data_IF_346892203826
#
_entry.id   IF_346892203826
#
_cell.length_a   1.000
_cell.length_b   1.000
_cell.length_c   1.000
_cell.angle_alpha   90.00
_cell.angle_beta   90.00
_cell.angle_gamma   90.00
#
_symmetry.space_group_name_H-M   'P 1'
#
loop_
_entity.id
_entity.type
_entity.pdbx_description
1 polymer ?
#
# COMPACT_ATOMS: atom_id res chain seq x y z
N UNK A 1 34.93 5.83 62.25
CA UNK A 1 33.75 6.60 61.12
C UNK A 1 32.70 6.00 60.23
N UNK A 2 31.49 5.00 60.56
CA UNK A 2 30.54 3.92 59.83
C UNK A 2 30.31 4.88 58.89
N UNK A 3 30.06 4.35 57.55
CA UNK A 3 29.02 5.79 56.89
C UNK A 3 27.94 4.72 56.61
N UNK A 4 26.41 5.66 56.44
CA UNK A 4 25.14 5.45 56.70
C UNK A 4 24.60 4.40 55.45
N UNK A 5 24.26 3.57 56.08
CA UNK A 5 22.88 3.01 55.00
C UNK A 5 21.56 3.43 54.54
N UNK A 6 21.12 3.84 53.34
CA UNK A 6 20.21 4.07 52.89
C UNK A 6 18.98 3.23 53.25
N UNK A 7 17.85 3.51 53.54
CA UNK A 7 16.70 2.18 53.84
C UNK A 7 16.24 2.23 52.23
N UNK A 8 16.13 0.84 52.30
CA UNK A 8 15.21 -0.12 51.05
C UNK A 8 13.72 -0.15 50.96
N UNK A 9 13.05 0.87 50.40
CA UNK A 9 11.98 0.76 50.06
C UNK A 9 11.20 -0.24 49.62
N UNK A 10 10.27 -1.26 50.50
CA UNK A 10 9.25 -2.32 50.29
C UNK A 10 8.07 -1.89 49.83
N UNK A 11 7.55 -2.34 49.32
CA UNK A 11 6.01 -2.33 48.94
C UNK A 11 4.98 -1.37 49.10
N UNK A 12 3.93 -0.73 47.78
CA UNK A 12 2.48 -0.81 48.18
C UNK A 12 2.39 -1.42 46.42
N UNK A 13 1.73 -2.41 47.24
CA UNK A 13 0.57 -3.71 46.22
C UNK A 13 -0.66 -3.10 46.29
N UNK A 14 -1.29 -1.79 45.99
CA UNK A 14 -2.55 -1.87 45.83
C UNK A 14 -3.78 -2.38 44.73
N UNK A 15 -4.33 -3.54 45.32
CA UNK A 15 -5.39 -4.62 44.68
C UNK A 15 -6.47 -3.73 44.23
N UNK A 16 -6.89 -3.55 42.89
CA UNK A 16 -7.79 -3.03 42.38
C UNK A 16 -8.99 -4.44 41.60
N UNK A 17 -9.76 -4.44 43.23
CA UNK A 17 -11.27 -5.31 42.73
C UNK A 17 -11.73 -4.85 41.58
N UNK A 18 -12.32 -5.82 40.59
CA UNK A 18 -12.61 -5.29 39.34
C UNK A 18 -14.28 -6.08 39.56
N UNK A 19 -15.08 -5.04 39.85
CA UNK A 19 -16.38 -5.71 40.25
C UNK A 19 -17.24 -5.77 39.44
N UNK A 20 -18.02 -7.36 38.54
CA UNK A 20 -18.83 -7.47 37.63
C UNK A 20 -19.71 -7.01 37.78
N UNK A 21 -19.87 -6.52 36.80
CA UNK A 21 -21.46 -5.28 36.89
C UNK A 21 -22.17 -6.59 35.83
N UNK A 22 -23.14 -7.01 36.29
CA UNK A 22 -24.36 -7.66 35.54
C UNK A 22 -24.85 -7.05 34.74
N UNK A 23 -24.68 -7.12 33.19
CA UNK A 23 -25.65 -6.68 32.63
C UNK A 23 -26.87 -7.76 32.10
N UNK A 24 -28.08 -7.64 33.13
CA UNK A 24 -29.24 -8.11 32.25
C UNK A 24 -30.09 -7.39 31.29
N UNK A 25 -29.71 -8.62 30.37
CA UNK A 25 -30.29 -8.36 28.82
C UNK A 25 -32.07 -8.83 29.23
N UNK A 26 -32.84 -7.28 28.82
CA UNK A 26 -33.55 -7.56 28.61
C UNK A 26 -34.55 -7.89 27.29
N UNK A 27 -35.33 -8.83 27.63
CA UNK A 27 -35.84 -9.37 26.13
C UNK A 27 -37.37 -8.72 26.11
N UNK A 28 -37.49 -7.55 24.65
CA UNK A 28 -38.82 -7.15 24.88
C UNK A 28 -39.20 -8.27 23.52
N UNK A 29 -40.11 -8.68 23.63
CA UNK A 29 -41.15 -9.42 23.08
C UNK A 29 -41.71 -8.51 22.35
N UNK A 30 -41.72 -8.44 21.06
CA UNK A 30 -42.52 -7.76 20.06
C UNK A 30 -43.57 -8.99 18.98
N UNK A 31 -45.20 -8.75 19.31
CA UNK A 31 -45.94 -9.36 19.02
C UNK A 31 -46.06 -9.85 17.22
N UNK A 32 -46.11 -10.63 17.14
CA UNK A 32 -46.57 -11.11 15.40
C UNK A 32 -47.70 -10.49 15.12
N UNK A 33 -48.07 -9.26 13.99
CA UNK A 33 -49.41 -9.03 13.55
C UNK A 33 -49.27 -10.13 12.30
N UNK A 34 -50.10 -11.32 12.00
CA UNK A 34 -50.93 -11.92 11.18
C UNK A 34 -51.66 -10.82 10.57
N UNK A 35 -51.22 -10.74 9.00
CA UNK A 35 -52.11 -9.77 8.08
C UNK A 35 -52.43 -11.52 7.23
N UNK A 36 -53.61 -11.48 7.17
CA UNK A 36 -54.26 -12.48 6.43
C UNK A 36 -54.60 -11.12 5.22
N UNK A 37 -54.22 -11.42 3.88
CA UNK A 37 -54.73 -11.19 2.67
C UNK A 37 -55.47 -12.76 2.11
N UNK A 38 -56.66 -12.08 1.62
CA UNK A 38 -57.45 -13.24 0.93
C UNK A 38 -57.46 -12.92 -0.26
N UNK A 39 -57.15 -14.27 -1.27
CA UNK A 39 -57.06 -14.73 -2.61
C UNK A 39 -58.70 -14.19 -3.26
N UNK A 40 -58.44 -13.62 -4.05
CA UNK A 40 -59.84 -13.32 -5.32
C UNK A 40 -58.82 -12.90 -6.56
N UNK A 41 -58.93 -13.60 -7.65
CA UNK A 41 -58.73 -12.81 -8.51
C UNK A 41 -58.14 -14.06 -9.98
N UNK A 42 -58.96 -14.98 -10.56
CA UNK A 42 -58.64 -15.90 -11.73
C UNK A 42 -58.79 -14.81 -12.48
N UNK A 43 -57.98 -14.66 -13.39
CA UNK A 43 -57.59 -14.07 -14.95
C UNK A 43 -56.58 -14.74 -15.85
N UNK A 44 -57.68 -15.31 -16.56
CA UNK A 44 -56.66 -17.02 -17.75
C UNK A 44 -56.24 -15.48 -18.38
N UNK A 45 -54.72 -15.97 -18.57
CA UNK A 45 -54.26 -16.02 -19.59
C UNK A 45 -54.45 -16.77 -21.23
N UNK A 46 -54.91 -16.54 -22.05
CA UNK A 46 -54.98 -17.29 -23.09
C UNK A 46 -53.69 -17.42 -23.62
N UNK A 47 -53.01 -18.37 -23.62
CA UNK A 47 -51.38 -18.78 -24.49
C UNK A 47 -52.00 -18.53 -26.23
N UNK A 48 -51.58 -17.53 -26.84
CA UNK A 48 -51.61 -18.00 -28.28
C UNK A 48 -50.47 -19.14 -29.05
N UNK A 49 -51.16 -19.57 -30.07
CA UNK A 49 -50.70 -20.78 -30.44
C UNK A 49 -49.21 -20.61 -30.92
N UNK A 50 -48.24 -21.53 -30.73
CA UNK A 50 -46.80 -21.19 -31.09
C UNK A 50 -46.57 -20.82 -32.99
N UNK A 51 -45.97 -19.66 -33.06
CA UNK A 51 -45.54 -20.15 -34.46
C UNK A 51 -44.51 -20.84 -34.70
N UNK A 52 -44.27 -21.83 -36.29
CA UNK A 52 -43.80 -22.66 -36.77
C UNK A 52 -42.66 -22.01 -36.92
N UNK A 53 -41.41 -22.82 -36.82
CA UNK A 53 -40.43 -22.15 -37.08
C UNK A 53 -40.19 -22.16 -38.44
N UNK A 54 -39.64 -20.91 -39.23
CA UNK A 54 -38.87 -20.53 -40.79
C UNK A 54 -37.73 -21.41 -40.50
N UNK A 55 -37.41 -21.52 -41.91
CA UNK A 55 -35.69 -21.88 -41.72
C UNK A 55 -34.86 -21.03 -41.67
N UNK A 56 -34.21 -21.53 -40.99
CA UNK A 56 -32.73 -20.61 -40.29
C UNK A 56 -31.89 -19.85 -42.03
N UNK A 57 -32.15 -18.85 -41.90
CA UNK A 57 -30.45 -18.18 -42.68
C UNK A 57 -29.55 -18.96 -42.56
N UNK A 58 -28.41 -19.31 -42.57
CA UNK A 58 -26.63 -19.19 -42.57
C UNK A 58 -26.62 -18.20 -41.74
N UNK A 59 -26.73 -18.41 -40.31
CA UNK A 59 -25.73 -17.11 -39.65
C UNK A 59 -24.31 -17.28 -39.78
N UNK A 60 -23.60 -16.30 -40.64
CA UNK A 60 -22.60 -16.06 -40.85
C UNK A 60 -21.81 -15.56 -39.69
N UNK A 61 -21.16 -16.42 -39.25
CA UNK A 61 -19.97 -16.24 -37.92
C UNK A 61 -19.54 -15.04 -38.26
N UNK A 62 -19.21 -13.96 -37.93
CA UNK A 62 -18.24 -13.22 -37.36
C UNK A 62 -17.04 -14.13 -37.09
N UNK A 63 -16.16 -13.65 -38.15
CA UNK A 63 -14.13 -14.43 -37.23
C UNK A 63 -14.28 -13.13 -35.99
N UNK A 64 -14.06 -14.56 -35.05
CA UNK A 64 -13.77 -14.13 -33.97
C UNK A 64 -12.38 -13.40 -33.86
N UNK A 65 -11.91 -11.68 -33.71
CA UNK A 65 -10.94 -11.10 -33.71
C UNK A 65 -9.91 -11.64 -32.86
N UNK A 66 -9.14 -12.51 -33.48
CA UNK A 66 -7.70 -12.86 -33.06
C UNK A 66 -7.55 -12.22 -31.83
N UNK A 67 -7.43 -12.46 -30.38
CA UNK A 67 -6.75 -11.68 -29.41
C UNK A 67 -5.33 -11.27 -29.83
N UNK A 68 -5.24 -10.09 -29.60
CA UNK A 68 -3.62 -9.70 -30.10
C UNK A 68 -2.72 -10.53 -29.18
N UNK A 69 -2.24 -11.26 -29.64
CA UNK A 69 -0.96 -12.65 -29.08
C UNK A 69 -0.05 -11.40 -28.93
N UNK A 70 0.38 -10.91 -27.74
CA UNK A 70 1.52 -10.06 -27.15
C UNK A 70 2.40 -10.54 -27.50
N UNK A 71 3.53 -10.15 -28.38
CA UNK A 71 4.52 -10.59 -28.88
C UNK A 71 5.29 -11.02 -27.42
N UNK A 72 6.43 -12.30 -27.36
CA UNK A 72 7.64 -12.05 -26.32
C UNK A 72 8.43 -11.17 -26.22
N UNK A 73 8.47 -10.66 -27.13
CA UNK A 73 9.23 -9.48 -27.30
C UNK A 73 8.95 -8.48 -26.37
N UNK A 74 7.56 -7.99 -26.70
CA UNK A 74 6.63 -6.92 -25.67
C UNK A 74 6.07 -7.16 -24.68
N UNK A 75 6.30 -8.29 -24.35
CA UNK A 75 5.97 -8.82 -22.76
C UNK A 75 7.09 -8.72 -21.97
N UNK A 76 8.29 -8.78 -22.72
CA UNK A 76 9.28 -9.40 -21.88
C UNK A 76 9.67 -7.35 -21.49
N UNK A 77 9.40 -6.81 -22.67
CA UNK A 77 9.98 -5.51 -22.61
C UNK A 77 8.77 -4.59 -21.10
N UNK A 78 7.32 -4.77 -21.85
CA UNK A 78 6.71 -4.94 -20.40
C UNK A 78 7.04 -5.07 -19.06
N UNK A 79 7.10 -6.01 -18.99
CA UNK A 79 8.21 -6.98 -17.82
C UNK A 79 9.42 -6.07 -17.17
N UNK A 80 10.59 -5.43 -17.93
CA UNK A 80 11.41 -4.75 -17.86
C UNK A 80 10.91 -3.30 -17.27
N UNK A 81 9.93 -2.85 -17.90
CA UNK A 81 9.25 -1.52 -17.64
C UNK A 81 8.40 -1.46 -15.81
N UNK A 82 7.91 -2.74 -15.74
CA UNK A 82 7.16 -2.72 -14.82
C UNK A 82 8.73 -3.03 -13.30
N UNK A 83 9.62 -3.94 -13.71
CA UNK A 83 10.52 -3.88 -12.52
C UNK A 83 11.23 -2.19 -12.58
N UNK A 84 11.74 -1.41 -13.78
CA UNK A 84 12.16 -0.54 -13.46
C UNK A 84 11.46 0.68 -12.61
N UNK A 85 10.02 0.46 -13.05
CA UNK A 85 9.42 1.86 -11.90
C UNK A 85 8.99 1.22 -10.66
N UNK A 86 9.47 -0.16 -10.42
CA UNK A 86 9.49 -0.63 -8.69
C UNK A 86 10.96 -0.32 -8.50
N UNK A 87 11.79 -0.88 -8.99
CA UNK A 87 12.96 -0.17 -8.54
C UNK A 87 13.15 1.24 -8.42
N UNK A 88 12.81 2.06 -9.06
CA UNK A 88 12.74 3.32 -8.74
C UNK A 88 11.79 4.20 -7.69
N UNK A 89 10.50 3.60 -7.40
CA UNK A 89 9.61 3.82 -6.07
C UNK A 89 10.41 3.37 -5.10
N UNK A 90 10.80 2.08 -5.12
CA UNK A 90 11.75 1.28 -3.44
C UNK A 90 12.79 2.11 -3.59
N UNK A 91 13.77 2.30 -4.02
CA UNK A 91 14.89 3.65 -4.13
C UNK A 91 14.42 4.78 -3.51
N UNK A 92 13.20 5.70 -4.17
CA UNK A 92 12.97 6.70 -3.33
C UNK A 92 12.25 6.50 -2.02
N UNK A 93 11.23 5.38 -1.85
CA UNK A 93 10.90 5.22 -0.52
C UNK A 93 11.61 4.80 0.40
N UNK A 94 12.77 4.07 0.32
CA UNK A 94 13.94 3.55 1.21
C UNK A 94 14.06 4.07 2.31
N UNK A 95 15.12 5.59 2.12
CA UNK A 95 15.50 6.42 2.93
C UNK A 95 13.96 6.81 3.62
N UNK A 96 12.92 7.05 3.02
CA UNK A 96 11.94 7.97 3.65
C UNK A 96 11.06 6.66 4.87
N UNK A 97 11.08 5.59 4.59
CA UNK A 97 10.46 4.75 5.42
C UNK A 97 11.32 4.21 6.85
N UNK A 98 12.17 4.24 6.32
CA UNK A 98 13.56 3.32 7.44
C UNK A 98 14.05 5.01 8.39
N UNK A 99 14.19 6.05 8.02
CA UNK A 99 14.94 7.40 8.62
C UNK A 99 13.40 7.92 9.72
N UNK A 100 12.40 7.84 9.24
CA UNK A 100 10.73 7.67 9.66
C UNK A 100 10.30 7.07 10.71
N UNK A 101 10.64 6.02 10.88
CA UNK A 101 9.90 4.93 11.97
C UNK A 101 9.20 5.25 12.90
N UNK A 102 10.04 6.55 13.38
CA UNK A 102 9.79 6.78 14.70
C UNK A 102 8.37 7.89 14.44
N UNK A 103 8.21 8.57 13.53
CA UNK A 103 7.12 9.23 13.43
C UNK A 103 6.09 8.09 12.58
N UNK A 104 5.97 7.08 12.35
CA UNK A 104 5.26 5.94 11.87
C UNK A 104 4.55 5.71 13.05
N UNK A 105 4.60 5.56 14.47
CA UNK A 105 3.94 5.50 15.71
C UNK A 105 3.85 3.61 15.51
N UNK A 106 2.46 3.61 15.47
CA UNK A 106 2.09 1.83 15.46
C UNK A 106 2.72 1.01 14.24
N UNK A 107 2.49 2.06 12.93
CA UNK A 107 2.42 1.35 11.98
C UNK A 107 4.82 1.21 11.55
N UNK A 108 5.03 1.16 12.44
CA UNK A 108 6.53 1.29 12.62
C UNK A 108 6.87 -0.36 12.64
N UNK A 109 7.63 -1.03 12.19
CA UNK A 109 7.42 -2.25 12.37
C UNK A 109 9.30 -3.25 11.62
N UNK A 110 9.58 -4.13 12.15
CA UNK A 110 11.19 -4.79 11.77
C UNK A 110 10.53 -5.91 10.84
N UNK A 111 11.65 -4.97 9.31
CA UNK A 111 11.34 -5.56 8.23
C UNK A 111 12.73 -6.59 8.07
N UNK A 112 12.53 -7.12 6.83
CA UNK A 112 13.61 -8.52 6.63
C UNK A 112 14.47 -7.26 5.63
N UNK A 113 13.49 -6.22 5.11
CA UNK A 113 14.54 -5.20 4.28
C UNK A 113 14.96 -5.69 2.57
N UNK A 114 14.26 -6.79 2.20
CA UNK A 114 13.82 -7.15 1.04
C UNK A 114 12.54 -7.69 0.14
N UNK A 115 12.38 -7.39 -0.64
CA UNK A 115 11.27 -8.34 -1.44
C UNK A 115 11.57 -9.33 -2.45
N UNK A 116 10.93 -10.14 -2.50
CA UNK A 116 10.90 -11.64 -3.06
C UNK A 116 9.67 -11.94 -3.97
N UNK A 117 10.69 -11.94 -5.06
CA UNK A 117 8.53 -12.80 -5.85
C UNK A 117 9.38 -14.15 -6.66
N UNK A 118 7.82 -14.54 -7.11
CA UNK A 118 8.28 -16.18 -8.06
C UNK A 118 7.65 -15.34 -9.36
N UNK A 119 7.65 -16.50 -10.48
CA UNK A 119 6.50 -15.90 -11.65
C UNK A 119 4.86 -15.83 -11.40
N UNK A 120 4.77 -16.48 -10.62
CA UNK A 120 2.91 -16.06 -10.10
C UNK A 120 2.75 -14.89 -8.91
N UNK A 121 3.70 -14.41 -9.08
CA UNK A 121 3.78 -12.66 -8.41
C UNK A 121 3.23 -11.57 -9.80
N UNK A 122 2.91 -12.12 -10.88
CA UNK A 122 3.24 -11.40 -11.85
C UNK A 122 1.73 -12.04 -12.42
N UNK A 123 0.97 -11.21 -13.15
CA UNK A 123 -0.11 -10.76 -14.23
C UNK A 123 0.38 -12.17 -15.31
N UNK A 124 -0.45 -13.17 -15.55
CA UNK A 124 -0.22 -14.20 -16.60
C UNK A 124 -0.17 -13.78 -17.63
N UNK A 125 0.01 -12.78 -18.26
CA UNK A 125 0.43 -12.21 -19.34
C UNK A 125 1.93 -11.97 -19.57
N UNK A 126 2.51 -11.92 -18.25
CA UNK A 126 4.24 -11.44 -17.67
C UNK A 126 4.68 -12.59 -17.39
N UNK A 127 4.03 -14.18 -16.93
CA UNK A 127 4.23 -15.04 -16.39
C UNK A 127 5.73 -15.60 -17.31
N UNK A 128 5.98 -15.47 -18.58
CA UNK A 128 6.81 -16.22 -19.32
C UNK A 128 7.71 -15.28 -19.28
N UNK A 129 8.00 -13.80 -19.43
CA UNK A 129 8.71 -12.73 -19.00
C UNK A 129 9.25 -13.05 -17.77
N UNK A 130 8.60 -12.95 -16.57
CA UNK A 130 8.90 -13.39 -15.19
C UNK A 130 9.84 -15.04 -15.29
N UNK A 131 9.41 -15.67 -15.93
CA UNK A 131 10.48 -17.11 -16.22
C UNK A 131 11.17 -16.50 -16.46
N UNK A 132 11.69 -15.72 -17.78
CA UNK A 132 12.98 -15.74 -18.62
C UNK A 132 13.47 -14.52 -17.33
N UNK A 133 13.59 -13.92 -16.78
CA UNK A 133 14.21 -12.82 -15.74
C UNK A 133 14.65 -13.33 -14.13
N UNK A 134 13.55 -14.15 -13.73
CA UNK A 134 13.83 -14.69 -12.22
C UNK A 134 14.04 -16.19 -12.25
N UNK A 135 14.17 -16.80 -13.82
CA UNK A 135 13.94 -18.40 -13.14
C UNK A 135 12.96 -19.36 -13.80
N UNK A 136 12.93 -20.55 -13.99
CA UNK A 136 11.89 -21.52 -14.06
C UNK A 136 11.49 -21.92 -12.68
N UNK A 137 11.96 -21.74 -11.17
CA UNK A 137 11.83 -22.59 -9.95
C UNK A 137 10.64 -21.28 -9.88
N UNK A 138 9.79 -22.39 -8.67
CA UNK A 138 9.14 -21.92 -8.24
C UNK A 138 9.18 -20.85 -6.52
N UNK A 139 10.47 -21.33 -6.28
CA UNK A 139 10.96 -20.30 -5.14
C UNK A 139 10.82 -18.90 -5.22
N UNK A 140 10.74 -18.09 -3.92
CA UNK A 140 11.12 -17.07 -4.14
C UNK A 140 12.19 -16.29 -4.54
N UNK A 141 12.47 -15.47 -4.99
CA UNK A 141 13.66 -14.93 -5.18
C UNK A 141 13.59 -13.30 -5.10
N UNK A 142 15.04 -13.04 -4.46
CA UNK A 142 14.96 -11.71 -4.11
C UNK A 142 15.28 -10.53 -5.42
N UNK A 143 13.57 -9.97 -5.58
CA UNK A 143 13.61 -8.67 -6.66
C UNK A 143 14.37 -7.63 -6.25
N UNK A 144 14.30 -6.97 -4.92
CA UNK A 144 14.71 -5.71 -4.65
C UNK A 144 15.53 -5.76 -3.32
N UNK A 145 16.60 -5.28 -2.58
CA UNK A 145 17.19 -5.05 -1.29
C UNK A 145 17.04 -3.58 -0.80
N UNK A 146 16.30 -3.39 0.53
CA UNK A 146 16.22 -1.63 0.70
C UNK A 146 17.73 -1.41 1.53
N UNK A 147 17.43 -0.08 0.79
CA UNK A 147 18.81 0.45 0.98
C UNK A 147 19.06 1.21 2.36
N UNK A 148 20.05 0.75 3.34
CA UNK A 148 20.29 0.91 4.60
C UNK A 148 19.46 0.56 5.15
N UNK A 149 19.22 -0.92 4.76
CA UNK A 149 18.46 -2.43 5.84
C UNK A 149 19.71 -3.23 5.92
N UNK A 150 19.28 -4.16 7.07
CA UNK A 150 20.10 -5.14 7.57
C UNK A 150 20.44 -6.55 6.57
N UNK A 151 19.58 -6.58 5.56
CA UNK A 151 19.55 -7.36 4.33
C UNK A 151 20.63 -6.93 3.81
N UNK A 152 20.62 -5.51 3.19
CA UNK A 152 21.92 -4.85 2.46
C UNK A 152 23.35 -5.25 2.97
N UNK A 153 23.14 -5.05 4.37
CA UNK A 153 24.70 -5.04 5.03
C UNK A 153 25.05 -6.30 5.07
N UNK A 154 24.22 -7.10 5.15
CA UNK A 154 24.21 -9.14 5.55
C UNK A 154 24.47 -9.17 3.99
N UNK A 155 24.92 -8.39 2.99
CA UNK A 155 25.03 -8.65 1.79
C UNK A 155 24.16 -9.74 0.97
N UNK A 156 22.87 -9.37 1.42
CA UNK A 156 21.55 -10.16 0.60
C UNK A 156 21.31 -9.42 -0.98
N UNK A 157 21.20 -10.15 -2.17
CA UNK A 157 21.35 -9.95 -3.08
C UNK A 157 20.26 -9.97 -4.14
N UNK A 158 20.25 -9.05 -5.28
CA UNK A 158 19.17 -9.29 -6.05
C UNK A 158 19.04 -10.67 -7.38
N UNK A 159 18.18 -11.87 -7.21
CA UNK A 159 18.45 -13.01 -8.24
C UNK A 159 18.81 -14.08 -6.73
N UNK A 160 18.76 -13.95 -5.54
CA UNK A 160 19.16 -14.70 -4.53
C UNK A 160 17.39 -15.80 -4.62
N UNK A 161 18.32 -17.10 -4.43
CA UNK A 161 16.59 -17.81 -4.40
C UNK A 161 16.46 -18.20 -3.18
N UNK A 162 15.62 -18.27 -2.20
CA UNK A 162 15.52 -17.77 -1.10
C UNK A 162 15.20 -19.45 -0.67
N UNK A 163 15.73 -20.07 0.37
CA UNK A 163 15.87 -21.31 0.74
C UNK A 163 14.96 -21.33 2.00
N UNK A 164 14.74 -20.67 3.54
CA UNK A 164 14.89 -20.62 5.21
C UNK A 164 15.31 -19.06 5.43
N UNK A 165 14.53 -18.89 6.04
CA UNK A 165 14.00 -17.85 7.30
C UNK A 165 13.97 -17.99 7.99
N UNK A 166 14.27 -17.65 9.67
CA UNK A 166 14.84 -18.18 10.85
C UNK A 166 14.51 -19.74 11.06
N UNK A 167 15.02 -20.35 10.03
CA UNK A 167 14.97 -21.72 10.27
C UNK A 167 13.88 -22.89 9.49
N UNK A 168 12.53 -21.76 9.81
CA UNK A 168 12.27 -22.14 8.59
C UNK A 168 11.91 -22.21 6.69
N UNK A 169 11.41 -23.72 6.57
CA UNK A 169 11.35 -23.80 4.76
C UNK A 169 10.57 -22.82 4.03
N UNK A 170 11.05 -22.13 3.55
CA UNK A 170 9.77 -21.35 2.34
C UNK A 170 8.72 -22.25 1.67
N UNK A 171 7.36 -21.74 1.77
CA UNK A 171 6.33 -22.02 0.44
C UNK A 171 6.81 -22.03 -0.96
N UNK A 172 6.52 -22.40 -1.78
CA UNK A 172 7.10 -22.54 -2.96
C UNK A 172 5.24 -22.39 -3.60
N UNK A 173 5.39 -22.10 -5.31
CA UNK A 173 4.16 -21.71 -6.13
C UNK A 173 3.38 -20.90 -5.83
N UNK A 174 2.23 -20.72 -6.23
CA UNK A 174 1.07 -19.61 -6.38
C UNK A 174 1.26 -18.93 -5.50
N UNK A 175 1.14 -19.72 -4.08
CA UNK A 175 0.68 -18.91 -2.85
C UNK A 175 1.68 -18.46 -1.69
N UNK A 176 3.40 -18.96 -2.35
CA UNK A 176 4.32 -18.52 -1.81
C UNK A 176 4.52 -17.28 -1.04
N UNK A 177 4.45 -16.07 -1.52
CA UNK A 177 4.42 -14.58 -0.89
C UNK A 177 3.74 -14.70 0.46
N UNK A 178 2.36 -14.99 0.08
CA UNK A 178 1.64 -14.90 0.84
C UNK A 178 1.68 -15.79 2.03
N UNK A 179 1.83 -16.72 2.07
CA UNK A 179 1.85 -17.89 2.88
C UNK A 179 3.40 -17.87 3.76
N UNK A 180 4.67 -17.30 2.86
CA UNK A 180 5.78 -16.56 3.70
C UNK A 180 5.89 -15.61 4.93
N UNK A 181 4.75 -14.45 4.18
CA UNK A 181 4.14 -13.66 5.44
C UNK A 181 3.49 -14.00 6.36
N UNK A 182 2.42 -14.60 5.99
CA UNK A 182 1.96 -15.29 7.02
C UNK A 182 2.84 -16.50 8.33
N UNK A 183 3.66 -17.12 7.78
CA UNK A 183 4.90 -17.91 8.70
C UNK A 183 5.92 -17.01 9.26
N UNK A 184 6.50 -16.07 8.81
CA UNK A 184 7.41 -14.73 9.67
C UNK A 184 7.00 -14.19 10.26
N UNK A 185 5.84 -13.63 9.90
CA UNK A 185 4.84 -12.47 10.36
C UNK A 185 4.93 -12.81 12.05
N UNK A 186 4.64 -13.61 12.96
CA UNK A 186 4.75 -13.71 14.32
C UNK A 186 6.36 -13.99 14.73
N UNK A 187 7.02 -14.80 13.75
CA UNK A 187 8.46 -14.78 13.91
C UNK A 187 9.48 -13.39 14.07
N UNK A 188 8.79 -12.59 13.56
CA UNK A 188 9.74 -11.42 13.09
C UNK A 188 9.51 -9.94 14.32
N UNK A 189 8.44 -10.19 14.99
CA UNK A 189 8.14 -9.51 16.38
C UNK A 189 8.80 -9.95 17.16
N UNK A 190 9.81 -11.23 17.17
CA UNK A 190 9.92 -11.52 19.01
C UNK A 190 11.65 -11.54 18.51
N UNK A 191 12.47 -11.10 17.08
CA UNK A 191 13.70 -11.21 17.33
C UNK A 191 14.02 -10.07 16.33
N UNK A 192 15.11 -9.98 16.70
CA UNK A 192 16.38 -8.19 16.17
C UNK A 192 16.93 -9.19 14.47
N UNK A 193 17.04 -10.09 14.59
CA UNK A 193 17.58 -10.54 13.58
C UNK A 193 17.37 -12.48 13.46
N UNK A 194 17.64 -12.59 11.72
CA UNK A 194 17.18 -13.67 11.60
C UNK A 194 18.36 -14.35 10.62
N UNK A 195 18.47 -16.01 10.40
CA UNK A 195 19.35 -16.49 9.39
C UNK A 195 18.14 -16.75 8.37
N UNK A 196 19.10 -15.97 6.79
CA UNK A 196 18.42 -15.54 5.63
C UNK A 196 18.95 -17.32 5.20
N UNK A 197 18.55 -17.90 4.66
CA UNK A 197 19.33 -19.26 3.61
C UNK A 197 19.10 -18.97 2.15
N UNK A 198 19.89 -18.98 1.72
CA UNK A 198 19.34 -18.31 -0.03
C UNK A 198 20.33 -19.51 -0.68
N UNK A 199 19.66 -19.62 -1.88
CA UNK A 199 21.21 -19.95 -2.92
C UNK A 199 21.05 -18.93 -4.12
N UNK A 200 22.87 -18.95 -3.91
CA UNK A 200 23.15 -17.94 -4.87
C UNK A 200 24.21 -19.05 -5.66
N UNK A 201 24.24 -18.72 -7.04
CA UNK A 201 25.17 -19.42 -8.05
C UNK A 201 25.26 -21.10 -7.79
N UNK A 202 24.16 -21.66 -7.21
CA UNK A 202 24.17 -23.28 -7.22
C UNK A 202 24.71 -23.77 -5.57
N UNK A 203 25.33 -22.55 -5.00
CA UNK A 203 25.24 -22.44 -3.73
C UNK A 203 24.53 -22.04 -2.73
N UNK A 204 24.41 -23.05 -1.49
CA UNK A 204 23.54 -22.39 -0.57
C UNK A 204 24.49 -21.26 0.68
N UNK A 205 24.10 -20.26 0.75
CA UNK A 205 24.16 -19.43 1.53
C UNK A 205 23.62 -19.05 3.05
N UNK A 206 24.21 -18.80 4.03
CA UNK A 206 23.44 -18.37 5.30
C UNK A 206 24.15 -16.55 5.67
N UNK A 207 22.90 -16.09 5.46
CA UNK A 207 23.28 -14.69 5.91
C UNK A 207 22.57 -14.25 6.86
N UNK A 208 23.30 -13.90 7.95
CA UNK A 208 22.45 -12.88 9.62
C UNK A 208 22.33 -11.77 9.10
N UNK A 209 20.67 -11.10 8.91
CA UNK A 209 19.83 -10.81 8.59
C UNK A 209 19.41 -9.40 9.59
N UNK A 210 19.70 -8.86 10.24
CA UNK A 210 19.49 -7.64 11.74
C UNK A 210 18.26 -7.18 10.86
N UNK A 211 17.32 -7.04 11.68
CA UNK A 211 16.31 -6.59 10.99
C UNK A 211 16.07 -5.17 11.37
N UNK A 212 15.31 -4.45 10.12
CA UNK A 212 15.27 -2.97 10.10
C UNK A 212 13.92 -2.71 10.16
N UNK A 213 13.74 -1.87 11.30
CA UNK A 213 12.61 -0.53 11.56
C UNK A 213 12.26 -0.18 10.55
N UNK A 214 11.10 0.11 10.15
CA UNK A 214 10.79 1.20 8.94
C UNK A 214 9.25 0.99 9.26
N UNK A 215 8.61 2.28 8.42
CA UNK A 215 6.96 2.22 8.10
C UNK A 215 6.52 1.41 6.90
N UNK A 216 6.10 0.46 7.94
CA UNK A 216 5.32 -0.76 7.19
C UNK A 216 4.04 -0.47 6.23
N UNK A 217 4.59 0.61 5.36
CA UNK A 217 3.04 0.50 4.54
C UNK A 217 3.08 -0.34 3.00
N UNK A 218 2.45 -0.78 2.63
CA UNK A 218 2.69 -1.31 1.57
C UNK A 218 2.72 -0.14 -0.21
N UNK A 219 3.40 -0.64 -0.99
CA UNK A 219 3.63 0.87 -2.07
C UNK A 219 3.53 -0.24 -3.10
N UNK A 220 1.97 0.13 -4.32
CA UNK A 220 1.86 -0.54 -5.34
C UNK A 220 1.94 0.31 -6.34
N UNK A 221 2.38 0.07 -7.47
CA UNK A 221 2.24 0.57 -8.69
C UNK A 221 0.99 0.09 -9.48
N UNK A 222 0.27 1.45 -9.73
CA UNK A 222 -0.98 1.06 -10.95
C UNK A 222 -0.82 1.50 -11.98
N UNK A 223 -1.20 0.98 -12.93
CA UNK A 223 -0.83 1.16 -14.74
C UNK A 223 -1.83 2.33 -15.42
N UNK A 224 -2.51 2.60 -14.86
CA UNK A 224 -3.60 4.26 -15.02
C UNK A 224 -2.17 5.29 -15.56
N UNK A 225 -2.56 5.71 -16.66
CA UNK A 225 -2.18 6.70 -17.21
C UNK A 225 -2.07 8.46 -16.57
N UNK A 226 -3.40 8.76 -15.50
CA UNK A 226 -3.70 9.48 -15.03
C UNK A 226 -2.40 10.03 -13.79
N UNK A 227 -2.34 10.94 -13.40
CA UNK A 227 -1.32 11.62 -12.87
C UNK A 227 -1.30 11.35 -11.15
N UNK A 228 -1.47 10.65 -10.43
CA UNK A 228 -2.02 10.59 -8.75
C UNK A 228 -1.13 9.81 -8.30
N UNK A 229 -1.25 9.63 -6.64
CA UNK A 229 -1.36 8.75 -5.74
C UNK A 229 -2.12 8.91 -4.71
N UNK A 230 -2.52 7.67 -4.19
CA UNK A 230 -3.36 7.64 -2.89
C UNK A 230 -2.84 6.69 -1.87
N UNK A 231 -3.66 7.07 -0.68
CA UNK A 231 -3.15 6.50 0.58
C UNK A 231 -4.71 5.81 1.13
N UNK A 232 -4.36 4.92 1.81
CA UNK A 232 -6.04 4.44 2.49
C UNK A 232 -5.68 3.95 4.15
N UNK A 233 -4.55 4.08 4.85
CA UNK A 233 -4.10 3.95 6.00
C UNK A 233 -3.15 3.03 6.22
N UNK A 234 -3.30 2.21 5.38
CA UNK A 234 -2.38 0.95 5.09
C UNK A 234 -1.40 0.87 3.98
N UNK A 235 -2.11 1.28 2.54
CA UNK A 235 -1.03 0.54 1.76
C UNK A 235 -1.22 2.45 0.80
N UNK A 236 -0.09 2.84 0.02
CA UNK A 236 0.14 3.87 -0.69
C UNK A 236 0.02 3.33 -2.09
N UNK A 237 -0.74 3.95 -3.40
CA UNK A 237 -0.63 3.92 -4.64
C UNK A 237 -0.20 5.19 -5.26
N UNK A 238 0.74 4.50 -6.50
CA UNK A 238 1.54 5.31 -7.12
C UNK A 238 1.03 5.08 -8.25
N UNK A 239 0.42 5.97 -9.38
CA UNK A 239 -0.11 5.71 -11.08
C UNK A 239 1.44 6.03 -11.95
N UNK A 240 1.39 4.47 -13.05
CA UNK A 240 2.10 5.08 -14.24
C UNK A 240 2.45 6.02 -14.49
N UNK A 241 1.16 7.16 -14.93
CA UNK A 241 1.39 8.48 -15.48
C UNK A 241 2.18 9.83 -13.97
N UNK A 242 1.76 9.37 -13.04
CA UNK A 242 2.50 10.19 -12.05
C UNK A 242 4.35 10.03 -12.18
N UNK A 243 4.61 8.91 -12.18
CA UNK A 243 5.79 8.02 -12.19
C UNK A 243 6.15 8.44 -13.60
N UNK A 244 5.68 8.82 -14.68
CA UNK A 244 6.74 9.47 -15.44
C UNK A 244 6.26 10.93 -15.72
N UNK A 245 5.76 11.58 -14.86
CA UNK A 245 5.42 12.95 -14.58
C UNK A 245 6.55 13.32 -13.89
N UNK A 246 6.88 12.96 -12.79
CA UNK A 246 7.25 13.48 -11.98
C UNK A 246 9.24 12.99 -11.75
N UNK A 247 9.96 13.85 -10.99
CA UNK A 247 11.75 13.74 -10.89
C UNK A 247 11.36 12.49 -9.80
N UNK A 248 12.73 12.15 -9.07
CA UNK A 248 12.82 11.67 -7.77
C UNK A 248 12.99 11.96 -6.73
N UNK A 249 13.24 13.39 -6.49
CA UNK A 249 12.93 14.42 -5.61
C UNK A 249 11.26 14.62 -5.27
N UNK A 250 10.27 15.01 -6.59
CA UNK A 250 8.88 15.45 -6.21
C UNK A 250 8.52 14.28 -5.97
N UNK A 251 8.58 12.67 -6.83
CA UNK A 251 8.61 11.68 -6.02
C UNK A 251 8.24 11.50 -4.66
N UNK A 252 9.42 11.73 -4.25
CA UNK A 252 9.75 11.81 -2.79
C UNK A 252 8.28 12.94 -1.87
N UNK A 253 8.17 14.01 -2.11
CA UNK A 253 6.90 14.59 -2.04
C UNK A 253 5.97 14.20 -1.63
N UNK A 254 5.64 13.07 -3.05
CA UNK A 254 4.31 12.85 -2.83
C UNK A 254 4.48 11.65 -1.95
N UNK A 255 5.24 10.85 -2.01
CA UNK A 255 5.47 9.56 -0.98
C UNK A 255 5.01 9.89 0.54
N UNK A 256 6.17 10.87 0.48
CA UNK A 256 5.87 11.41 1.94
C UNK A 256 4.32 11.63 2.67
N UNK A 257 3.94 12.76 1.71
CA UNK A 257 2.63 13.09 1.87
C UNK A 257 1.41 11.62 2.33
N UNK A 258 2.41 10.74 1.16
CA UNK A 258 0.43 10.00 1.48
C UNK A 258 0.99 9.01 2.97
N UNK A 259 2.26 8.98 3.21
CA UNK A 259 2.99 8.17 4.41
C UNK A 259 2.30 9.18 5.54
N UNK A 260 2.78 10.62 5.16
CA UNK A 260 2.18 11.46 6.46
C UNK A 260 0.33 10.83 6.80
N UNK A 261 -0.52 11.13 5.75
CA UNK A 261 -1.84 10.73 5.49
C UNK A 261 -1.90 9.54 6.40
N UNK A 262 -1.49 8.51 5.81
CA UNK A 262 -1.64 7.23 6.48
C UNK A 262 -1.11 7.04 7.93
N UNK A 263 -0.16 7.44 8.53
CA UNK A 263 0.12 7.89 10.53
C UNK A 263 -0.75 8.68 10.49
N UNK A 264 -1.51 9.45 10.09
CA UNK A 264 -2.26 10.29 10.81
C UNK A 264 -3.94 10.06 10.89
N UNK A 265 -3.84 8.62 9.63
CA UNK A 265 -5.09 7.92 9.64
C UNK A 265 -6.38 8.75 9.00
N UNK A 266 -5.85 10.03 8.05
CA UNK A 266 -7.07 10.16 7.32
C UNK A 266 -7.82 9.97 6.49
N UNK A 267 -7.48 8.60 5.82
CA UNK A 267 -8.40 7.86 5.28
C UNK A 267 -9.23 7.57 6.25
N UNK A 268 -9.61 6.97 7.29
CA UNK A 268 -10.26 6.23 8.05
C UNK A 268 -11.07 7.75 8.66
N UNK A 269 -10.53 8.77 8.91
CA UNK A 269 -11.60 10.22 9.31
C UNK A 269 -12.02 9.97 8.35
N UNK A 270 -11.74 10.59 7.13
CA UNK A 270 -13.14 10.66 6.04
C UNK A 270 -13.37 9.54 5.13
N UNK A 271 -13.69 8.36 6.01
CA UNK A 271 -14.66 7.13 5.47
C UNK A 271 -14.07 6.58 4.44
N UNK A 272 -13.16 6.82 3.31
CA UNK A 272 -12.60 6.66 2.37
C UNK A 272 -12.00 4.89 1.79
N UNK A 273 -12.15 4.12 2.96
CA UNK A 273 -11.70 2.81 3.12
C UNK A 273 -12.45 2.18 1.92
N UNK A 274 -13.87 1.99 2.01
CA UNK A 274 -14.52 1.79 0.85
C UNK A 274 -14.13 1.64 -0.67
N UNK A 275 -13.90 3.62 -0.94
CA UNK A 275 -13.43 3.72 -1.93
C UNK A 275 -11.98 3.28 -2.32
N UNK A 276 -11.26 3.38 -1.60
CA UNK A 276 -9.84 2.27 -2.01
C UNK A 276 -9.72 1.30 -2.61
N UNK A 277 -10.97 0.68 -1.88
CA UNK A 277 -11.04 -0.64 -2.99
C UNK A 277 -10.90 -1.17 -4.16
N UNK A 278 -12.35 -0.44 -4.33
CA UNK A 278 -12.75 -0.31 -5.98
C UNK A 278 -11.54 0.09 -6.99
N UNK A 279 -10.87 1.21 -6.27
CA UNK A 279 -9.55 1.72 -7.25
C UNK A 279 -8.82 0.94 -7.61
N UNK A 280 -8.16 0.09 -6.55
CA UNK A 280 -7.55 -0.83 -6.41
C UNK A 280 -7.93 -1.70 -7.59
N UNK A 281 -9.01 -2.48 -7.77
CA UNK A 281 -9.60 -3.23 -8.60
C UNK A 281 -9.35 -2.69 -9.96
N UNK A 282 -9.75 -1.30 -9.89
CA UNK A 282 -9.88 -0.52 -11.70
C UNK A 282 -8.15 -0.42 -12.02
N UNK A 283 -7.29 -0.20 -11.05
CA UNK A 283 -5.83 -0.09 -11.94
C UNK A 283 -4.68 -1.51 -12.26
N UNK A 284 -5.61 -2.42 -12.00
CA UNK A 284 -4.72 -3.70 -11.91
C UNK A 284 -5.69 -4.44 -13.58
N UNK A 285 -5.13 -4.80 -14.23
CA UNK A 285 -5.83 -5.42 -15.80
C UNK A 285 -6.16 -7.13 -15.56
N UNK A 286 -7.53 -7.61 -15.87
CA UNK A 286 -8.33 -6.66 -16.98
C UNK A 286 -9.17 -5.35 -15.95
N UNK A 287 -9.19 -3.98 -16.51
CA UNK A 287 -10.09 -3.02 -16.31
C UNK A 287 -11.19 -3.59 -16.03
N UNK A 288 -12.17 -3.48 -14.44
CA UNK A 288 -12.98 -3.66 -13.98
C UNK A 288 -14.43 -2.76 -14.38
N UNK A 289 -15.31 -2.40 -14.90
CA UNK A 289 -16.54 -1.35 -15.41
C UNK A 289 -16.79 -1.04 -14.15
N UNK A 290 -16.22 0.41 -14.60
CA UNK A 290 -16.00 1.78 -13.12
C UNK A 290 -17.34 2.35 -13.80
N UNK A 291 -18.39 2.27 -14.35
CA UNK A 291 -19.40 3.17 -15.13
C UNK A 291 -20.16 3.35 -13.50
N UNK A 292 -20.46 2.19 -12.59
CA UNK A 292 -21.12 2.31 -11.95
C UNK A 292 -20.70 2.98 -10.42
N UNK A 293 -19.42 3.34 -10.60
CA UNK A 293 -18.65 3.84 -9.33
C UNK A 293 -18.61 5.39 -9.42
N UNK A 294 -18.50 6.00 -10.60
CA UNK A 294 -18.28 6.94 -10.90
C UNK A 294 -19.41 8.25 -10.54
N UNK A 295 -20.52 7.70 -10.18
CA UNK A 295 -22.12 7.98 -9.74
C UNK A 295 -22.54 8.05 -8.38
N UNK A 296 -21.64 7.56 -7.65
CA UNK A 296 -22.15 6.98 -5.54
C UNK A 296 -21.01 7.19 -5.19
N UNK A 297 -19.89 7.64 -5.19
CA UNK A 297 -19.39 7.88 -4.03
C UNK A 297 -19.03 9.35 -4.61
N UNK A 298 -19.38 10.39 -4.09
CA UNK A 298 -19.78 11.56 -4.14
C UNK A 298 -17.88 11.93 -3.85
N UNK A 299 -17.29 12.54 -4.45
CA UNK A 299 -15.45 12.95 -4.09
C UNK A 299 -15.56 14.10 -3.11
N UNK A 300 -14.97 13.63 -1.66
CA UNK A 300 -15.37 14.38 -0.77
C UNK A 300 -13.92 15.43 -1.14
N UNK A 301 -13.97 16.59 -0.86
CA UNK A 301 -13.11 17.29 -0.48
C UNK A 301 -12.05 17.43 0.65
N UNK A 302 -11.01 16.93 0.75
CA UNK A 302 -9.94 16.82 1.76
C UNK A 302 -10.25 17.59 2.90
N UNK A 303 -10.13 17.61 4.37
CA UNK A 303 -10.42 19.23 5.15
C UNK A 303 -8.77 19.64 4.63
N UNK A 304 -9.14 21.21 4.52
CA UNK A 304 -7.51 21.77 4.65
C UNK A 304 -7.02 20.71 5.72
N UNK A 305 -6.92 21.25 7.47
CA UNK A 305 -6.66 21.17 8.16
C UNK A 305 -5.84 19.66 8.07
N UNK A 306 -6.02 18.48 7.63
CA UNK A 306 -5.84 17.52 7.35
C UNK A 306 -4.71 17.67 6.37
N UNK A 307 -4.90 18.14 5.24
CA UNK A 307 -3.98 18.40 4.20
C UNK A 307 -2.76 18.96 5.09
N UNK A 308 -2.96 20.06 5.57
CA UNK A 308 -1.96 20.91 6.41
C UNK A 308 -0.78 20.17 6.93
N UNK A 309 -1.77 19.22 8.19
CA UNK A 309 -0.92 18.46 8.93
C UNK A 309 -0.28 16.80 8.10
N UNK A 310 -0.53 16.70 7.52
CA UNK A 310 0.09 15.85 6.04
C UNK A 310 1.08 16.97 5.50
N UNK A 311 0.58 17.80 4.84
CA UNK A 311 2.41 18.37 4.86
C UNK A 311 3.39 19.06 5.72
N UNK A 312 3.11 19.32 6.54
CA UNK A 312 4.16 19.84 7.61
C UNK A 312 4.60 18.64 8.14
N UNK A 313 3.91 17.42 8.44
CA UNK A 313 4.70 15.78 8.98
C UNK A 313 5.81 15.52 7.33
N UNK A 314 5.78 15.60 6.06
CA UNK A 314 5.96 15.07 5.10
C UNK A 314 6.96 15.80 4.87
N UNK A 315 6.93 17.13 5.50
CA UNK A 315 8.34 18.26 4.89
C UNK A 315 9.73 17.74 5.95
N UNK A 316 8.79 17.71 7.76
CA UNK A 316 9.91 16.52 8.52
C UNK A 316 10.70 15.35 7.66
N UNK A 317 9.70 14.71 7.35
CA UNK A 317 10.23 13.39 6.70
C UNK A 317 10.94 13.52 5.62
N UNK A 318 10.50 14.40 4.67
CA UNK A 318 12.00 14.66 3.43
C UNK A 318 13.17 15.28 4.20
N UNK A 319 13.10 15.97 5.45
CA UNK A 319 14.84 16.51 5.57
C UNK A 319 14.86 15.28 6.45
N UNK A 320 14.11 14.76 7.11
CA UNK A 320 15.27 13.67 7.81
C UNK A 320 15.91 12.21 7.13
N UNK A 321 14.97 11.98 5.90
CA UNK A 321 15.85 11.38 4.83
C UNK A 321 16.68 12.07 4.09
N UNK A 322 17.34 12.74 3.96
CA UNK A 322 18.26 13.80 3.34
C UNK A 322 18.03 14.55 1.76
N UNK A 323 16.31 14.67 1.85
CA UNK A 323 15.76 15.32 0.77
C UNK A 323 15.74 16.72 1.01
N UNK A 324 15.71 17.47 0.09
CA UNK A 324 15.05 18.87 -0.14
C UNK A 324 13.70 19.26 0.06
N UNK A 325 12.77 19.59 0.97
CA UNK A 325 12.20 20.44 1.21
C UNK A 325 10.89 20.75 0.93
N UNK A 326 12.39 22.19 0.09
CA UNK A 326 11.88 23.30 -0.46
C UNK A 326 11.44 22.95 -1.70
N UNK A 327 11.81 22.08 -2.51
CA UNK A 327 11.03 21.36 -3.59
C UNK A 327 9.65 20.98 -3.60
N UNK A 328 8.80 20.82 -2.08
CA UNK A 328 7.65 20.44 -2.10
C UNK A 328 6.44 21.43 -2.42
N UNK A 329 6.97 22.55 -2.24
CA UNK A 329 5.95 23.87 -2.72
C UNK A 329 5.77 23.98 -3.96
N UNK A 330 7.30 23.78 -4.43
CA UNK A 330 6.64 24.08 -6.30
C UNK A 330 6.13 22.95 -7.26
N UNK A 331 6.86 21.68 -6.47
CA UNK A 331 6.19 20.45 -7.12
C UNK A 331 4.57 20.28 -6.54
N UNK A 332 3.99 20.72 -5.85
CA UNK A 332 2.63 20.70 -5.20
C UNK A 332 2.08 21.52 -6.26
N UNK A 333 2.35 22.90 -6.21
CA UNK A 333 1.71 23.59 -6.65
C UNK A 333 1.66 23.94 -8.27
N UNK A 334 3.15 23.37 -9.03
CA UNK A 334 2.89 22.49 -10.42
C UNK A 334 1.93 21.57 -10.83
N UNK A 335 1.82 20.99 -9.60
CA UNK A 335 0.75 19.37 -10.29
C UNK A 335 -0.65 19.75 -10.15
N UNK A 336 -0.70 20.50 -9.34
CA UNK A 336 -2.04 21.07 -8.83
C UNK A 336 -2.62 21.98 -10.10
N UNK A 337 -1.86 22.83 -10.66
CA UNK A 337 -1.80 23.66 -11.79
C UNK A 337 -2.41 22.98 -13.27
N UNK A 338 -1.84 21.78 -13.57
CA UNK A 338 -1.64 21.03 -14.64
C UNK A 338 -2.75 20.09 -14.87
N UNK A 339 -2.98 19.58 -13.39
CA UNK A 339 -3.63 18.63 -12.96
C UNK A 339 -4.76 19.17 -11.84
N UNK A 340 -5.57 19.56 -12.18
CA UNK A 340 -6.47 20.67 -11.71
C UNK A 340 -7.48 19.39 -10.61
N UNK A 341 -7.88 19.30 -9.73
CA UNK A 341 -8.09 18.86 -8.59
C UNK A 341 -9.66 17.37 -9.26
N UNK A 342 -10.72 18.72 -10.28
CA UNK A 342 -11.10 18.06 -10.95
C UNK A 342 -10.81 16.84 -12.37
N UNK A 343 -9.43 16.63 -12.22
CA UNK A 343 -8.88 16.07 -13.11
C UNK A 343 -8.20 14.85 -12.33
N UNK A 344 -8.06 15.24 -11.40
CA UNK A 344 -6.85 14.10 -10.37
C UNK A 344 -8.25 13.58 -9.49
N UNK A 345 -8.84 12.79 -9.97
CA UNK A 345 -9.65 12.40 -9.36
C UNK A 345 -9.09 11.15 -8.30
N UNK A 346 -8.13 11.80 -7.09
CA UNK A 346 -8.08 10.97 -6.02
C UNK A 346 -9.52 10.28 -5.43
N UNK A 347 -9.71 9.30 -5.93
CA UNK A 347 -11.04 8.28 -5.21
C UNK A 347 -11.37 8.63 -4.18
N UNK A 348 -10.16 8.91 -3.35
CA UNK A 348 -10.41 9.34 -1.60
C UNK A 348 -10.57 10.41 -1.25
N UNK A 349 -10.27 11.37 -1.85
CA UNK A 349 -10.70 13.16 -1.63
C UNK A 349 -10.01 14.10 -2.70
N UNK A 350 -10.19 14.93 -3.07
CA UNK A 350 -9.58 16.21 -3.33
C UNK A 350 -8.94 17.21 -2.43
N UNK A 351 -7.49 16.97 -2.84
CA UNK A 351 -6.83 18.04 -2.27
C UNK A 351 -6.15 19.33 -3.10
N UNK A 352 -7.47 20.26 -2.64
CA UNK A 352 -6.99 21.73 -3.55
C UNK A 352 -5.71 22.35 -2.61
N UNK A 353 -4.94 22.98 -3.79
CA UNK A 353 -3.61 23.83 -2.99
C UNK A 353 -4.42 25.20 -2.96
N UNK A 354 -4.17 25.51 -1.67
CA UNK A 354 -4.60 26.56 -1.62
C UNK A 354 -3.35 27.97 -0.78
N UNK A 355 -3.47 29.05 -0.74
CA UNK A 355 -2.54 29.95 -0.60
C UNK A 355 -2.11 29.86 0.93
N UNK A 356 -3.16 29.45 2.00
CA UNK A 356 -3.08 29.04 3.15
C UNK A 356 -2.12 27.94 3.83
N UNK A 357 -1.97 26.51 2.64
CA UNK A 357 -0.99 25.79 2.29
C UNK A 357 0.17 25.96 2.01
N UNK A 358 -0.06 26.95 1.38
CA UNK A 358 1.21 27.46 0.64
C UNK A 358 2.23 28.18 1.68
N UNK A 359 1.55 29.13 2.44
CA UNK A 359 2.00 30.17 3.61
C UNK A 359 2.52 28.85 4.58
N UNK A 360 2.31 27.88 4.67
CA UNK A 360 2.00 26.84 6.09
C UNK A 360 3.72 25.71 5.56
N UNK A 361 3.16 25.39 4.62
CA UNK A 361 4.55 24.87 4.18
C UNK A 361 5.99 25.91 4.34
N UNK A 362 5.69 26.86 3.64
CA UNK A 362 7.11 27.84 3.47
C UNK A 362 7.68 28.30 5.02
N UNK A 363 6.43 28.23 5.86
CA UNK A 363 6.56 28.75 7.25
C UNK A 363 7.60 27.31 7.94
N UNK A 364 6.56 26.36 7.62
CA UNK A 364 7.31 24.87 8.07
C UNK A 364 9.03 24.40 7.80
N UNK A 365 9.06 24.93 6.20
CA UNK A 365 11.00 24.65 5.61
C UNK A 365 11.50 26.11 6.10
N UNK A 366 10.99 26.73 6.95
CA UNK A 366 11.52 27.76 7.59
C UNK A 366 12.02 27.09 8.96
N UNK A 367 11.12 26.99 9.53
CA UNK A 367 11.29 26.21 10.90
C UNK A 367 12.48 24.97 10.99
N UNK A 368 12.06 24.03 10.03
CA UNK A 368 12.94 23.06 9.84
C UNK A 368 14.57 23.34 9.63
N UNK A 369 14.87 24.23 8.51
CA UNK A 369 16.51 24.95 8.46
C UNK A 369 16.72 25.89 10.16
N UNK A 370 16.32 26.18 10.53
CA UNK A 370 16.34 26.34 11.94
C UNK A 370 16.64 25.14 12.95
N UNK A 371 16.16 24.57 12.91
CA UNK A 371 16.22 23.70 13.58
C UNK A 371 17.49 22.48 13.08
N UNK A 372 17.72 22.71 12.20
CA UNK A 372 19.12 22.04 11.00
C UNK A 372 20.09 22.27 11.53
N UNK A 373 20.19 24.04 11.20
CA UNK A 373 21.15 24.44 11.98
C UNK A 373 21.98 25.45 13.40
N UNK A 374 20.44 24.85 14.34
CA UNK A 374 20.68 25.03 15.72
C UNK A 374 21.22 23.10 15.97
N UNK A 375 20.79 22.27 15.18
CA UNK A 375 21.60 20.79 15.33
C UNK A 375 20.13 19.98 16.21
N UNK A 376 18.84 20.64 16.27
CA UNK A 376 17.96 20.42 17.15
C UNK A 376 17.43 19.26 16.46
N UNK A 377 16.43 18.05 17.11
CA UNK A 377 16.04 17.54 16.54
C UNK A 377 14.95 17.39 15.53
N UNK A 378 14.32 16.92 14.24
CA UNK A 378 13.73 17.26 13.35
C UNK A 378 12.32 16.48 13.53
N UNK A 379 11.42 17.05 14.57
CA UNK A 379 10.36 16.42 14.75
C UNK A 379 9.12 17.59 14.74
N UNK A 380 7.98 16.95 13.94
CA UNK A 380 7.00 17.99 13.94
C UNK A 380 6.36 18.54 15.04
#
# INVERSE_FOLDING_TARGET
MKPNAAPAASEVLARAEIDPMQTRLSAHRLPALLAVFALTGCSSLTIPPAATPSPATPTTSLPATPGSTVSRSESEAEFDRLIARQDRVYRVIAPLIVKNAVLCKTAARPLLGFTAKNRYSFPAELRDAAVARLGKGDELRVVQVLDGSGAQRAGVQRGDALLSIAGKTLPLGPQAETDTARLLAPLLKQTTEVDVQVLRNEAPITLKVALTTACAYTVDIGNAPHVNAYSDGRRIMVTAGLLAEVSDQELAVILTREIAHNVQLHATTMQTRATMASIIDTLLPPKPDLSGFAGSAGLKTMDEKLDQEADRIALYMLARAGFNPTVAVDTLERLARRYPATVLNSYTALHPWTEDRKRQMVDTIAEIRKRQASKKSLVP
#
